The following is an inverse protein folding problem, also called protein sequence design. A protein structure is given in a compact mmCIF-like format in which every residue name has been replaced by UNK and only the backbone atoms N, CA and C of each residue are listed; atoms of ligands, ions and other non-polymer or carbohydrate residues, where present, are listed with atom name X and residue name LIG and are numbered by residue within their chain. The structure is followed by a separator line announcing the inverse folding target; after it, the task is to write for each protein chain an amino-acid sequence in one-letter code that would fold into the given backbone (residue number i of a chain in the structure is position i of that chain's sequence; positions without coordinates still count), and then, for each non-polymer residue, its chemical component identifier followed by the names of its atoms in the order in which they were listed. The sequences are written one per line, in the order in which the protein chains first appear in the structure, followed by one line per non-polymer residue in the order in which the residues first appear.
data_IF_143645737711
#
_entry.id   IF_143645737711
#
_cell.length_a   1.000
_cell.length_b   1.000
_cell.length_c   1.000
_cell.angle_alpha   90.00
_cell.angle_beta   90.00
_cell.angle_gamma   90.00
#
_symmetry.space_group_name_H-M   'P 1'
#
loop_
_entity.id
_entity.type
_entity.pdbx_description
1 polymer ?
#
# COMPACT_ATOMS: atom_id res chain seq x y z
N UNK A 1 -51.76 24.32 30.18
CA UNK A 1 -51.98 22.43 30.05
C UNK A 1 -52.11 22.90 28.45
N UNK A 2 -50.11 22.77 28.04
CA UNK A 2 -49.93 21.18 27.26
C UNK A 2 -50.13 20.88 26.02
N UNK A 3 -49.11 22.06 25.11
CA UNK A 3 -49.41 21.57 23.51
C UNK A 3 -48.69 19.72 23.51
N UNK A 4 -49.07 19.07 23.08
CA UNK A 4 -48.41 17.71 22.97
C UNK A 4 -47.31 18.09 21.59
N UNK A 5 -45.93 18.33 21.45
CA UNK A 5 -45.48 18.23 20.67
C UNK A 5 -44.91 16.46 20.24
N UNK A 6 -45.39 16.29 19.32
CA UNK A 6 -45.38 15.16 18.07
C UNK A 6 -44.06 15.05 17.99
N UNK A 7 -43.22 14.12 18.50
CA UNK A 7 -41.87 13.74 18.00
C UNK A 7 -42.15 12.17 17.38
N UNK A 8 -42.31 12.79 15.70
CA UNK A 8 -41.67 12.19 14.73
C UNK A 8 -41.00 11.49 15.12
N UNK A 9 -40.82 10.30 15.19
CA UNK A 9 -39.52 9.21 15.87
C UNK A 9 -39.01 8.45 14.31
N UNK A 10 -38.16 9.12 13.45
CA UNK A 10 -37.73 8.64 12.36
C UNK A 10 -36.89 7.25 13.17
N UNK A 11 -37.21 5.93 12.41
CA UNK A 11 -37.00 4.50 12.79
C UNK A 11 -35.49 4.62 11.41
N UNK A 12 -34.52 5.46 12.17
CA UNK A 12 -32.78 4.75 11.35
C UNK A 12 -33.18 3.62 12.15
N UNK A 13 -33.25 2.35 11.45
CA UNK A 13 -32.70 1.38 11.29
C UNK A 13 -31.16 1.21 10.67
N UNK A 14 -29.69 0.71 12.35
CA UNK A 14 -28.61 0.67 12.01
C UNK A 14 -28.13 0.20 10.21
N UNK A 15 -27.62 1.74 9.86
CA UNK A 15 -26.91 1.44 8.48
C UNK A 15 -26.03 1.23 8.24
N UNK A 16 -25.53 -0.41 7.87
CA UNK A 16 -24.29 -0.14 7.67
C UNK A 16 -22.86 0.36 7.36
N UNK A 17 -22.18 0.97 8.16
CA UNK A 17 -20.38 1.48 7.85
C UNK A 17 -19.72 0.99 7.56
N UNK A 18 -19.54 0.66 6.30
CA UNK A 18 -18.14 0.07 5.83
C UNK A 18 -17.25 0.22 6.14
N UNK A 19 -16.97 1.59 6.40
CA UNK A 19 -15.53 2.02 6.98
C UNK A 19 -15.37 1.99 8.26
N UNK A 20 -15.89 2.04 9.21
CA UNK A 20 -15.60 1.15 10.71
C UNK A 20 -15.29 -0.28 10.95
N UNK A 21 -16.13 -0.88 9.71
CA UNK A 21 -16.14 -2.14 9.53
C UNK A 21 -14.47 -2.78 8.73
N UNK A 22 -13.88 -1.94 7.83
CA UNK A 22 -12.93 -1.57 7.45
C UNK A 22 -11.69 -1.82 8.31
N UNK A 23 -11.71 -0.42 9.13
CA UNK A 23 -10.69 -0.17 10.25
C UNK A 23 -11.03 -1.26 11.08
N UNK A 24 -11.58 -2.22 11.54
CA UNK A 24 -12.30 -2.72 12.77
C UNK A 24 -11.28 -4.18 12.06
N UNK A 25 -11.13 -4.94 10.30
CA UNK A 25 -10.86 -5.70 10.56
C UNK A 25 -8.79 -5.31 10.16
N UNK A 26 -8.47 -4.34 9.90
CA UNK A 26 -7.00 -3.84 10.02
C UNK A 26 -6.47 -3.87 11.53
N UNK A 27 -7.74 -3.66 12.95
CA UNK A 27 -7.16 -3.36 14.03
C UNK A 27 -7.04 -5.16 14.63
N UNK A 28 -8.18 -5.51 14.30
CA UNK A 28 -8.28 -7.34 14.55
C UNK A 28 -6.94 -8.16 14.20
N UNK A 29 -7.00 -7.92 12.91
CA UNK A 29 -6.25 -9.16 12.05
C UNK A 29 -4.48 -8.07 11.78
N UNK A 30 -3.51 -7.81 12.48
CA UNK A 30 -2.41 -7.10 11.71
C UNK A 30 -1.63 -7.46 10.65
N UNK A 31 -1.96 -9.11 10.31
CA UNK A 31 -1.52 -10.04 8.94
C UNK A 31 -2.78 -9.67 7.87
N UNK A 32 -3.76 -8.99 7.71
CA UNK A 32 -4.47 -8.61 7.19
C UNK A 32 -3.90 -7.38 5.79
N UNK A 33 -3.74 -7.25 4.79
CA UNK A 33 -3.30 -6.35 3.80
C UNK A 33 -4.77 -5.69 3.33
N UNK A 34 -4.68 -4.04 2.74
CA UNK A 34 -5.40 -3.57 2.92
C UNK A 34 -6.59 -3.84 1.70
N UNK A 35 -6.04 -4.28 0.49
CA UNK A 35 -6.75 -4.61 -0.28
C UNK A 35 -7.83 -6.10 -0.02
N UNK A 36 -7.13 -7.02 0.93
CA UNK A 36 -8.15 -8.23 1.49
C UNK A 36 -9.08 -7.57 2.45
N UNK A 37 -8.57 -6.93 3.28
CA UNK A 37 -9.70 -5.89 4.12
C UNK A 37 -10.67 -5.41 3.64
N UNK A 38 -10.13 -4.81 2.54
CA UNK A 38 -11.20 -3.97 1.25
C UNK A 38 -12.64 -5.48 0.89
N UNK A 39 -11.71 -6.11 0.21
CA UNK A 39 -12.43 -7.00 -0.02
C UNK A 39 -14.11 -7.56 0.94
N UNK A 40 -12.79 -8.29 2.60
CA UNK A 40 -13.59 -8.66 3.64
C UNK A 40 -15.10 -7.32 4.15
N UNK A 41 -14.75 -6.21 4.31
CA UNK A 41 -16.00 -5.19 4.23
C UNK A 41 -16.90 -5.39 2.64
N UNK A 42 -16.54 -5.18 1.82
CA UNK A 42 -17.58 -5.68 0.96
C UNK A 42 -18.35 -7.18 0.62
N UNK A 43 -17.86 -8.02 1.21
CA UNK A 43 -18.13 -9.12 1.59
C UNK A 43 -19.04 -9.42 2.44
N UNK A 44 -19.13 -8.39 3.44
CA UNK A 44 -19.57 -8.04 4.67
C UNK A 44 -20.95 -7.26 4.44
N UNK A 45 -20.90 -6.22 3.53
CA UNK A 45 -21.92 -5.07 2.96
C UNK A 45 -22.61 -6.08 2.12
N UNK A 46 -22.27 -7.36 1.44
CA UNK A 46 -22.93 -8.09 0.65
C UNK A 46 -24.50 -8.54 1.95
N UNK A 47 -23.76 -9.45 2.72
CA UNK A 47 -24.72 -10.44 4.03
C UNK A 47 -25.66 -9.44 4.25
N UNK A 48 -25.44 -8.03 4.77
CA UNK A 48 -26.03 -6.56 5.67
C UNK A 48 -27.18 -6.27 4.18
N UNK A 49 -26.68 -6.55 2.59
CA UNK A 49 -27.80 -6.06 1.98
C UNK A 49 -28.81 -6.52 2.13
N UNK A 50 -29.95 -5.85 1.46
CA UNK A 50 -31.23 -5.91 1.10
C UNK A 50 -31.61 -5.51 -0.23
N UNK A 51 -30.98 -5.39 -0.92
CA UNK A 51 -30.94 -5.04 -2.67
C UNK A 51 -32.03 -6.38 -2.79
N UNK A 52 -32.86 -6.21 -4.22
CA UNK A 52 -33.71 -7.03 -4.31
C UNK A 52 -33.33 -7.28 -6.10
N UNK A 53 -32.86 -6.47 -6.71
CA UNK A 53 -32.43 -6.23 -8.17
C UNK A 53 -30.98 -5.92 -7.98
N UNK A 54 -30.27 -6.80 -9.52
CA UNK A 54 -28.76 -7.21 -9.37
C UNK A 54 -28.73 -5.81 -9.77
N UNK A 55 -29.04 -4.68 -10.33
CA UNK A 55 -28.93 -3.15 -10.91
C UNK A 55 -28.67 -2.52 -9.03
N UNK A 56 -29.39 -2.78 -8.42
CA UNK A 56 -29.26 -1.93 -6.84
C UNK A 56 -28.50 -2.29 -5.79
N UNK A 57 -27.94 -3.93 -6.15
CA UNK A 57 -26.82 -4.44 -5.54
C UNK A 57 -25.68 -3.75 -5.99
N UNK A 58 -25.53 -3.80 -7.74
CA UNK A 58 -23.94 -3.48 -8.27
C UNK A 58 -23.74 -2.07 -8.16
N UNK A 59 -24.53 -0.96 -7.58
CA UNK A 59 -24.80 0.31 -7.11
C UNK A 59 -24.40 0.72 -5.98
N UNK A 60 -24.98 -0.13 -5.15
CA UNK A 60 -24.86 0.05 -3.47
C UNK A 60 -23.42 -0.65 -3.76
N UNK A 61 -22.50 -1.42 -4.18
CA UNK A 61 -21.37 -2.27 -4.13
C UNK A 61 -20.26 -0.97 -4.63
N UNK A 62 -20.98 -0.31 -5.44
CA UNK A 62 -19.93 0.68 -6.31
C UNK A 62 -19.49 1.93 -5.67
N UNK A 63 -20.92 2.46 -5.16
CA UNK A 63 -21.00 3.52 -3.61
C UNK A 63 -19.89 3.07 -2.06
N UNK A 64 -20.41 2.22 -1.63
CA UNK A 64 -19.45 1.36 -0.74
C UNK A 64 -17.94 1.43 -1.26
N UNK A 65 -17.96 0.88 -2.27
CA UNK A 65 -15.94 1.08 -3.13
C UNK A 65 -15.78 2.48 -3.18
N UNK A 66 -16.59 3.66 -3.35
CA UNK A 66 -16.18 5.47 -3.36
C UNK A 66 -15.72 5.46 -2.03
N UNK A 67 -17.11 5.09 -1.13
CA UNK A 67 -16.73 5.75 0.65
C UNK A 67 -15.32 4.85 0.62
N UNK A 68 -15.54 3.19 0.86
CA UNK A 68 -13.78 3.64 1.13
C UNK A 68 -12.43 3.95 1.13
N UNK A 69 -12.65 4.45 -0.66
CA UNK A 69 -11.76 4.55 -1.30
C UNK A 69 -11.02 6.22 -1.21
N UNK A 70 -13.01 7.11 -0.40
CA UNK A 70 -12.73 8.53 -0.12
C UNK A 70 -11.62 8.62 1.25
N UNK A 71 -12.64 7.52 2.38
CA UNK A 71 -12.02 7.78 3.91
C UNK A 71 -10.57 7.14 4.26
N UNK A 72 -9.36 7.09 2.87
CA UNK A 72 -8.28 6.46 3.26
C UNK A 72 -7.48 7.26 2.71
N UNK A 73 -6.29 8.17 3.22
CA UNK A 73 -5.63 9.23 2.31
C UNK A 73 -4.66 8.23 1.65
N UNK A 74 -4.14 7.41 1.33
CA UNK A 74 -3.67 6.52 0.20
C UNK A 74 -4.30 5.05 0.27
N UNK A 75 -5.73 5.49 -0.53
CA UNK A 75 -6.43 4.20 -1.24
C UNK A 75 -5.41 3.37 -2.44
N UNK A 76 -4.66 3.73 -3.06
CA UNK A 76 -4.16 3.12 -3.86
C UNK A 76 -4.42 1.18 -3.57
N UNK A 77 -3.46 0.22 -2.53
CA UNK A 77 -3.89 -0.80 -2.16
C UNK A 77 -5.62 -1.37 -2.11
N UNK A 78 -5.75 -0.36 -1.51
CA UNK A 78 -7.35 -0.99 -0.97
C UNK A 78 -7.81 -0.64 -2.32
N UNK A 79 -7.76 0.57 -3.20
CA UNK A 79 -8.19 0.23 -5.04
C UNK A 79 -8.01 -0.88 -5.47
N UNK A 80 -6.60 -1.50 -5.34
CA UNK A 80 -6.61 -2.55 -5.83
C UNK A 80 -7.76 -3.53 -5.78
N UNK A 81 -7.72 -3.99 -3.93
CA UNK A 81 -8.83 -4.79 -3.91
C UNK A 81 -10.08 -4.89 -4.14
N UNK A 82 -10.67 -3.80 -4.13
CA UNK A 82 -11.81 -3.35 -4.28
C UNK A 82 -12.14 -3.08 -5.54
N UNK A 83 -11.70 -3.13 -6.72
CA UNK A 83 -11.67 -2.80 -8.46
C UNK A 83 -11.75 -4.53 -8.78
N UNK A 84 -10.68 -5.19 -8.02
CA UNK A 84 -10.63 -6.59 -8.39
C UNK A 84 -11.79 -7.61 -8.30
N UNK A 85 -12.82 -7.00 -6.95
CA UNK A 85 -13.76 -7.50 -6.41
C UNK A 85 -15.12 -6.87 -6.95
N UNK A 86 -15.21 -5.67 -7.37
CA UNK A 86 -16.12 -5.34 -8.55
C UNK A 86 -15.98 -5.79 -9.75
N UNK A 87 -14.73 -6.10 -10.29
CA UNK A 87 -14.95 -6.91 -11.40
C UNK A 87 -15.19 -8.37 -11.42
N UNK A 88 -14.85 -9.16 -10.37
CA UNK A 88 -15.38 -10.57 -10.15
C UNK A 88 -16.77 -10.73 -9.73
N UNK A 89 -17.09 -9.75 -9.33
CA UNK A 89 -18.61 -9.75 -8.81
C UNK A 89 -19.33 -9.22 -10.33
N UNK A 90 -19.42 -8.46 -11.39
CA UNK A 90 -19.26 -8.24 -12.36
C UNK A 90 -19.75 -9.62 -13.58
N UNK A 91 -18.32 -10.20 -13.96
CA UNK A 91 -18.07 -11.48 -14.11
C UNK A 91 -19.28 -12.64 -13.56
N UNK A 92 -19.33 -12.70 -12.19
CA UNK A 92 -19.84 -13.35 -11.74
C UNK A 92 -21.57 -13.44 -11.77
N UNK A 93 -22.09 -12.44 -12.48
CA UNK A 93 -23.36 -11.91 -12.10
C UNK A 93 -23.89 -11.71 -13.76
N UNK A 94 -23.18 -11.95 -14.75
CA UNK A 94 -23.07 -12.77 -15.97
C UNK A 94 -23.57 -14.23 -16.43
N UNK A 95 -22.75 -15.10 -15.09
CA UNK A 95 -22.98 -16.52 -15.36
C UNK A 95 -24.23 -17.32 -14.73
N UNK A 96 -24.48 -16.48 -12.96
CA UNK A 96 -25.41 -17.00 -12.28
C UNK A 96 -26.63 -15.83 -12.51
N UNK A 97 -27.70 -17.00 -13.15
CA UNK A 97 -29.39 -16.33 -13.53
C UNK A 97 -30.22 -16.16 -12.16
N UNK A 98 -29.49 -16.92 -10.84
CA UNK A 98 -30.28 -16.62 -9.86
C UNK A 98 -29.61 -15.43 -8.45
N UNK A 99 -30.38 -14.49 -8.11
CA UNK A 99 -29.56 -13.55 -7.40
C UNK A 99 -29.46 -13.95 -6.53
N UNK A 100 -29.79 -14.62 -5.11
CA UNK A 100 -29.59 -15.20 -3.90
C UNK A 100 -28.04 -16.25 -3.99
N UNK A 101 -28.61 -17.14 -5.21
CA UNK A 101 -27.45 -17.92 -5.55
C UNK A 101 -25.69 -17.45 -5.99
N UNK A 102 -26.12 -16.24 -6.60
CA UNK A 102 -25.27 -15.02 -7.10
C UNK A 102 -24.10 -14.70 -5.55
N UNK A 103 -25.34 -13.89 -4.29
CA UNK A 103 -24.77 -13.69 -3.21
C UNK A 103 -23.64 -14.69 -2.76
N UNK A 104 -24.93 -15.92 -2.41
CA UNK A 104 -24.11 -17.01 -1.69
C UNK A 104 -22.88 -17.23 -2.31
N UNK A 105 -22.45 -17.32 -3.51
CA UNK A 105 -21.33 -17.32 -4.06
C UNK A 105 -20.53 -16.20 -3.92
N UNK A 106 -20.39 -15.38 -4.12
CA UNK A 106 -19.69 -13.95 -3.95
C UNK A 106 -19.04 -14.07 -2.33
N UNK A 107 -20.17 -14.31 -1.35
CA UNK A 107 -19.49 -14.67 -0.02
C UNK A 107 -18.68 -15.98 0.25
N UNK A 108 -19.03 -16.69 -0.32
CA UNK A 108 -18.26 -17.93 -0.10
C UNK A 108 -16.65 -17.58 -1.15
N UNK A 109 -16.55 -17.05 -2.07
CA UNK A 109 -15.49 -16.92 -2.81
C UNK A 109 -14.48 -15.56 -1.96
N UNK A 110 -15.21 -14.70 -1.34
CA UNK A 110 -14.59 -13.80 -0.55
C UNK A 110 -14.39 -14.26 0.64
N UNK A 111 -14.37 -15.26 1.19
CA UNK A 111 -14.00 -16.45 2.42
C UNK A 111 -12.58 -16.79 2.00
N UNK A 112 -12.80 -17.58 0.65
CA UNK A 112 -12.33 -18.39 0.30
C UNK A 112 -10.75 -17.28 -0.34
N UNK A 113 -11.02 -16.32 -0.99
CA UNK A 113 -9.89 -14.86 -0.86
C UNK A 113 -9.41 -14.68 -0.25
N UNK A 114 -9.54 -14.31 1.28
CA UNK A 114 -9.10 -13.98 2.51
C UNK A 114 -8.23 -15.41 3.14
N UNK A 115 -8.69 -16.54 2.89
CA UNK A 115 -7.95 -17.84 3.13
C UNK A 115 -6.46 -17.82 2.68
N UNK A 116 -6.77 -17.69 1.16
CA UNK A 116 -5.56 -17.41 0.05
C UNK A 116 -4.47 -16.48 0.57
N UNK A 117 -5.58 -15.54 0.86
CA UNK A 117 -4.22 -14.39 0.99
C UNK A 117 -2.74 -15.03 1.73
N UNK A 118 -2.92 -15.73 2.77
CA UNK A 118 -1.53 -16.26 3.48
C UNK A 118 -0.83 -16.58 3.19
N UNK A 119 -1.75 -17.84 2.06
CA UNK A 119 -0.97 -18.46 0.93
C UNK A 119 -0.03 -18.59 0.18
N UNK A 120 -0.79 -17.36 -0.54
CA UNK A 120 0.03 -16.25 -1.78
C UNK A 120 1.44 -15.87 -0.89
N UNK A 121 1.57 -15.47 0.02
CA UNK A 121 2.96 -14.77 0.14
C UNK A 121 3.83 -15.46 0.61
N UNK A 122 3.22 -16.96 0.56
CA UNK A 122 3.99 -18.32 0.87
C UNK A 122 4.75 -18.67 -0.50
N UNK A 123 4.09 -18.52 -1.44
CA UNK A 123 4.10 -19.10 -2.57
C UNK A 123 5.09 -18.00 -3.24
N UNK A 124 4.76 -16.67 -3.14
CA UNK A 124 5.99 -15.40 -3.67
C UNK A 124 7.83 -15.91 -2.93
N UNK A 125 7.09 -15.66 -1.63
CA UNK A 125 8.37 -16.19 -0.48
C UNK A 125 9.57 -17.59 -1.35
N UNK A 126 8.81 -18.57 -1.89
CA UNK A 126 9.06 -19.86 -2.21
C UNK A 126 9.90 -19.31 -3.65
N UNK A 127 9.24 -18.93 -4.49
CA UNK A 127 9.44 -18.84 -5.72
C UNK A 127 10.74 -17.65 -6.13
N UNK A 128 10.68 -16.71 -4.76
CA UNK A 128 11.81 -16.22 -4.75
C UNK A 128 13.18 -15.98 -4.05
N UNK A 129 12.97 -17.39 -3.42
CA UNK A 129 14.35 -17.70 -2.43
C UNK A 129 15.44 -18.18 -3.66
N UNK A 130 15.14 -18.44 -5.17
CA UNK A 130 16.03 -18.48 -6.12
C UNK A 130 16.91 -17.59 -6.68
N UNK A 131 16.56 -15.78 -6.18
CA UNK A 131 16.85 -15.05 -6.60
C UNK A 131 17.90 -14.60 -5.14
N UNK A 132 18.03 -15.04 -4.33
CA UNK A 132 19.35 -14.76 -3.56
C UNK A 132 19.93 -16.02 -3.24
N UNK A 133 21.40 -15.37 -3.78
CA UNK A 133 22.99 -16.38 -3.77
C UNK A 133 23.43 -16.11 -2.53
N UNK A 134 24.15 -17.61 -2.03
CA UNK A 134 24.96 -17.38 -1.28
C UNK A 134 26.00 -16.53 -1.34
N UNK A 135 26.46 -16.10 0.49
CA UNK A 135 27.38 -14.69 0.44
C UNK A 135 26.37 -13.81 -0.10
N UNK A 136 25.59 -13.52 -0.16
CA UNK A 136 25.28 -12.12 -1.03
C UNK A 136 24.86 -11.55 0.12
N UNK A 137 24.70 -9.92 -0.31
CA UNK A 137 24.33 -8.57 0.65
C UNK A 137 23.44 -8.45 -0.10
N UNK A 138 22.07 -7.91 0.86
CA UNK A 138 20.81 -7.78 0.12
C UNK A 138 20.77 -6.24 0.72
N UNK A 139 19.97 -5.66 -0.33
CA UNK A 139 18.98 -4.06 0.35
C UNK A 139 18.05 -4.12 0.35
N UNK A 140 17.08 -3.74 1.70
CA UNK A 140 15.32 -3.62 1.45
C UNK A 140 15.57 -2.18 2.03
N UNK A 141 14.10 -1.75 1.40
CA UNK A 141 13.75 -0.62 2.11
C UNK A 141 12.53 -1.09 2.71
N UNK A 142 12.16 -0.44 4.15
CA UNK A 142 11.25 -0.43 4.68
C UNK A 142 10.63 -1.34 5.30
N UNK A 143 9.09 -1.49 5.84
CA UNK A 143 8.60 -3.06 5.74
C UNK A 143 7.74 -3.46 4.99
N UNK A 144 8.14 -4.68 4.47
CA UNK A 144 7.54 -5.64 3.55
C UNK A 144 7.38 -7.32 4.30
N UNK A 145 5.85 -7.64 4.33
CA UNK A 145 5.43 -8.74 4.82
C UNK A 145 5.71 -9.42 4.22
N UNK A 146 5.81 -9.75 2.66
CA UNK A 146 6.35 -10.35 1.44
C UNK A 146 7.35 -10.79 1.94
N UNK A 147 8.29 -9.60 1.80
CA UNK A 147 10.15 -9.39 1.55
C UNK A 147 10.72 -10.33 3.48
N UNK A 148 10.06 -10.02 4.15
CA UNK A 148 10.38 -10.83 5.62
C UNK A 148 10.28 -12.10 5.57
N UNK A 149 8.98 -12.59 4.65
CA UNK A 149 8.77 -14.29 4.34
C UNK A 149 9.95 -14.88 3.88
N UNK A 150 10.12 -14.05 2.47
CA UNK A 150 11.30 -14.22 1.51
C UNK A 150 12.55 -14.79 2.12
N UNK A 151 12.71 -13.44 3.00
CA UNK A 151 14.34 -13.52 3.55
C UNK A 151 14.53 -15.02 4.74
N UNK A 152 12.99 -14.82 5.56
CA UNK A 152 13.02 -15.96 6.35
C UNK A 152 13.27 -17.77 5.70
N UNK A 153 12.39 -17.79 4.93
CA UNK A 153 12.59 -18.88 3.68
C UNK A 153 13.66 -18.89 3.44
N UNK A 154 14.42 -18.07 2.88
CA UNK A 154 15.73 -18.27 2.55
C UNK A 154 16.93 -18.74 3.31
N UNK A 155 16.19 -17.96 4.56
CA UNK A 155 17.45 -18.37 5.47
C UNK A 155 16.68 -20.11 6.78
N UNK A 156 15.74 -20.02 5.92
CA UNK A 156 15.54 -21.73 6.52
C UNK A 156 16.08 -22.98 5.39
N UNK A 157 16.29 -22.60 3.86
CA UNK A 157 17.00 -23.33 2.91
C UNK A 157 19.26 -23.20 3.34
N UNK A 158 18.79 -22.29 4.03
CA UNK A 158 20.29 -22.10 4.69
C UNK A 158 21.40 -21.44 4.00
N UNK A 159 20.67 -20.79 2.87
CA UNK A 159 21.56 -20.06 2.27
C UNK A 159 21.93 -18.59 3.10
N UNK A 160 23.32 -18.23 2.94
CA UNK A 160 23.77 -17.44 3.66
C UNK A 160 23.65 -16.25 2.61
N UNK A 161 23.54 -14.94 3.90
CA UNK A 161 23.65 -13.35 3.03
C UNK A 161 23.55 -12.41 3.97
N UNK A 162 23.59 -11.42 4.11
CA UNK A 162 23.67 -10.11 5.07
C UNK A 162 22.64 -9.44 4.49
N UNK A 163 21.64 -8.56 5.44
CA UNK A 163 20.34 -7.60 5.06
C UNK A 163 20.78 -5.96 5.45
N UNK A 164 20.84 -5.45 4.87
CA UNK A 164 21.15 -3.73 4.89
C UNK A 164 19.40 -2.90 4.79
N UNK A 165 18.71 -2.64 6.05
CA UNK A 165 17.58 -2.44 5.76
C UNK A 165 17.67 -0.28 5.99
N UNK A 166 16.80 0.17 5.08
CA UNK A 166 16.96 1.73 5.43
C UNK A 166 15.48 1.79 6.52
N UNK A 167 16.02 3.05 6.84
CA UNK A 167 15.11 3.54 8.55
C UNK A 167 13.40 3.28 7.68
N UNK A 168 13.82 4.39 6.71
CA UNK A 168 12.34 4.91 6.33
C UNK A 168 11.40 5.98 6.96
N UNK A 169 12.08 6.56 6.95
CA UNK A 169 11.60 7.86 7.42
C UNK A 169 9.95 8.06 6.56
N UNK A 170 8.96 8.50 6.93
CA UNK A 170 8.91 9.22 8.11
C UNK A 170 8.26 7.76 9.00
N UNK A 171 7.95 6.72 8.58
CA UNK A 171 7.25 5.91 9.42
C UNK A 171 8.19 5.11 10.12
N UNK A 172 9.39 4.90 10.22
CA UNK A 172 10.39 4.05 10.73
C UNK A 172 10.09 2.96 10.79
N UNK A 173 9.42 2.08 9.81
CA UNK A 173 9.37 0.57 9.67
C UNK A 173 10.43 -0.07 9.45
N UNK A 174 11.04 0.32 8.92
CA UNK A 174 12.79 -0.26 8.72
C UNK A 174 13.61 -0.96 10.15
N UNK A 175 13.25 -0.45 11.03
CA UNK A 175 13.62 -0.84 12.20
C UNK A 175 12.54 -2.09 12.87
N UNK A 176 11.72 -2.00 12.58
CA UNK A 176 10.55 -3.04 12.69
C UNK A 176 11.18 -4.39 11.86
N UNK A 177 11.81 -4.50 10.55
CA UNK A 177 12.43 -5.01 9.87
C UNK A 177 13.18 -5.89 10.10
N UNK A 178 13.91 -4.78 10.27
CA UNK A 178 15.61 -5.53 11.42
C UNK A 178 15.37 -6.23 12.59
N UNK A 179 14.37 -5.55 13.23
CA UNK A 179 14.18 -6.16 14.84
C UNK A 179 13.67 -8.00 14.47
N UNK A 180 12.98 -7.97 12.89
CA UNK A 180 12.30 -8.99 12.88
C UNK A 180 13.56 -10.01 12.51
N UNK A 181 14.09 -9.80 11.36
CA UNK A 181 15.42 -10.49 11.27
C UNK A 181 16.03 -10.76 11.82
N UNK A 182 16.83 -10.36 12.83
CA UNK A 182 17.95 -10.66 14.06
C UNK A 182 17.06 -11.35 14.68
N UNK A 183 15.60 -11.51 15.19
CA UNK A 183 15.12 -12.69 16.14
C UNK A 183 15.06 -13.70 15.18
N UNK A 184 15.15 -13.79 13.41
CA UNK A 184 14.97 -14.68 13.08
C UNK A 184 16.48 -15.60 12.60
N UNK A 185 17.73 -14.71 13.02
CA UNK A 185 18.86 -15.30 13.01
C UNK A 185 19.48 -14.73 11.87
N UNK A 186 19.54 -13.60 10.98
CA UNK A 186 19.42 -13.04 10.31
C UNK A 186 20.46 -11.92 10.22
N UNK A 187 21.71 -12.06 10.01
CA UNK A 187 22.52 -10.90 10.41
C UNK A 187 21.99 -9.25 9.49
N UNK A 188 21.37 -8.73 10.43
CA UNK A 188 20.65 -7.06 9.68
C UNK A 188 21.45 -5.84 10.09
N UNK A 189 21.70 -4.74 9.56
CA UNK A 189 21.92 -3.51 9.55
C UNK A 189 21.06 -2.49 8.93
N UNK A 190 20.39 -1.23 9.96
CA UNK A 190 20.15 -0.36 9.58
C UNK A 190 20.97 0.35 9.13
N UNK A 191 20.40 1.12 8.28
CA UNK A 191 21.34 2.25 7.13
C UNK A 191 20.39 3.77 7.19
N UNK A 192 20.93 4.70 7.66
CA UNK A 192 20.60 5.84 6.91
C UNK A 192 19.82 5.89 5.58
N UNK A 193 18.36 6.57 5.21
CA UNK A 193 17.95 6.79 3.98
C UNK A 193 18.72 7.45 3.23
N UNK A 194 19.81 8.48 3.83
CA UNK A 194 20.62 9.12 2.68
C UNK A 194 21.79 8.24 2.37
N UNK A 195 22.32 7.17 3.55
CA UNK A 195 23.49 6.48 3.51
C UNK A 195 23.57 4.94 2.57
N UNK A 196 22.09 5.17 1.25
CA UNK A 196 21.86 4.26 0.61
C UNK A 196 23.12 4.27 -0.77
N UNK A 197 23.36 5.44 -0.88
CA UNK A 197 24.24 5.49 -2.06
C UNK A 197 25.86 5.12 -1.57
N UNK A 198 25.89 5.06 -0.39
CA UNK A 198 27.11 4.81 0.81
C UNK A 198 27.69 3.39 0.28
N UNK A 199 26.48 2.59 0.41
CA UNK A 199 26.48 1.15 0.76
C UNK A 199 26.22 0.36 -0.53
N UNK A 200 25.74 0.54 -1.42
CA UNK A 200 25.12 0.32 -2.71
C UNK A 200 26.46 -0.33 -2.98
N UNK A 201 27.65 -0.53 -3.42
CA UNK A 201 28.82 -1.07 -3.97
C UNK A 201 29.30 -2.20 -3.11
N UNK A 202 28.44 -1.83 -1.66
CA UNK A 202 28.54 -3.81 -1.25
C UNK A 202 27.50 -4.56 -1.64
N UNK A 203 26.03 -3.69 -2.20
CA UNK A 203 24.90 -4.72 -1.95
C UNK A 203 25.37 -5.73 -3.84
N UNK A 204 24.69 -6.99 -3.72
CA UNK A 204 24.75 -7.54 -4.63
C UNK A 204 22.93 -7.45 -5.38
N UNK A 205 21.92 -7.34 -4.66
CA UNK A 205 20.50 -7.14 -5.16
C UNK A 205 19.72 -6.61 -3.93
N UNK A 206 18.69 -5.76 -4.70
CA UNK A 206 18.07 -4.97 -3.87
C UNK A 206 16.32 -5.31 -4.04
N UNK A 207 15.68 -5.74 -2.65
CA UNK A 207 14.61 -6.61 -2.37
C UNK A 207 13.35 -5.18 -1.68
N UNK A 208 12.47 -5.10 -2.58
CA UNK A 208 11.55 -4.30 -2.43
C UNK A 208 10.11 -4.69 -2.02
N UNK A 209 8.95 -4.57 -1.14
CA UNK A 209 7.60 -4.64 -1.33
C UNK A 209 7.35 -3.27 -2.38
N UNK A 210 5.82 -3.12 -2.23
CA UNK A 210 5.22 -2.44 -3.09
C UNK A 210 3.51 -2.46 -2.10
N UNK A 211 2.94 -1.43 -2.64
CA UNK A 211 1.40 -1.12 -2.53
C UNK A 211 0.17 -1.73 -3.36
N UNK A 212 0.98 -0.85 -4.19
CA UNK A 212 0.18 -1.41 -5.48
C UNK A 212 1.79 -1.30 -6.58
N UNK A 213 1.01 -2.14 -7.87
CA UNK A 213 1.73 -1.92 -9.03
C UNK A 213 0.77 -1.45 -10.21
N UNK A 214 1.56 -0.55 -11.09
CA UNK A 214 0.52 -0.08 -12.17
C UNK A 214 0.38 -1.11 -13.26
N UNK A 215 -0.51 -0.16 -14.32
CA UNK A 215 -0.92 -0.68 -15.37
C UNK A 215 0.97 -1.16 -16.66
N UNK A 216 1.57 -0.27 -16.09
CA UNK A 216 2.92 -0.06 -17.31
C UNK A 216 4.09 -1.29 -15.97
N UNK A 217 3.57 -1.96 -15.40
CA UNK A 217 4.35 -2.34 -14.22
C UNK A 217 5.43 -1.81 -13.26
N UNK A 218 5.07 -0.26 -13.48
CA UNK A 218 5.62 0.43 -12.40
C UNK A 218 5.24 0.40 -10.70
N UNK A 219 6.14 0.66 -9.74
CA UNK A 219 6.09 0.46 -8.39
C UNK A 219 5.42 1.80 -7.43
N UNK A 220 4.27 1.86 -7.06
CA UNK A 220 4.14 2.45 -6.05
C UNK A 220 4.52 2.20 -4.51
N UNK A 221 5.12 2.47 -3.72
CA UNK A 221 5.49 2.25 -2.20
C UNK A 221 5.64 3.41 -1.27
N UNK A 222 6.41 2.81 -0.01
CA UNK A 222 6.78 3.92 0.61
C UNK A 222 8.03 4.67 0.28
N UNK A 223 7.84 6.22 0.33
CA UNK A 223 8.41 7.20 -0.31
C UNK A 223 9.97 6.63 0.11
N UNK A 224 11.04 6.97 -1.18
CA UNK A 224 12.44 6.43 -0.92
C UNK A 224 12.83 5.20 -1.75
N UNK A 225 11.39 4.20 -2.26
CA UNK A 225 11.67 3.11 -3.09
C UNK A 225 11.94 3.94 -4.39
N UNK A 226 11.86 4.93 -5.08
CA UNK A 226 12.44 5.30 -6.59
C UNK A 226 13.74 6.11 -5.87
N UNK A 227 13.97 6.21 -5.19
CA UNK A 227 15.24 6.86 -4.86
C UNK A 227 16.14 5.43 -4.54
N UNK A 228 15.80 4.55 -3.68
CA UNK A 228 16.74 3.56 -3.88
C UNK A 228 16.84 2.37 -5.34
N UNK A 229 15.87 2.82 -6.05
CA UNK A 229 15.79 2.37 -7.47
C UNK A 229 16.59 2.71 -8.50
N UNK A 230 16.54 4.11 -8.32
CA UNK A 230 17.60 5.36 -9.31
C UNK A 230 19.44 5.07 -8.99
N UNK A 231 19.42 4.77 -7.84
CA UNK A 231 20.71 4.74 -7.21
C UNK A 231 21.41 2.79 -7.37
N UNK A 232 20.43 1.85 -7.41
CA UNK A 232 20.81 0.77 -7.88
C UNK A 232 20.49 0.86 -9.18
N UNK A 233 20.19 1.14 -9.97
CA UNK A 233 20.16 0.98 -11.47
C UNK A 233 21.55 1.47 -11.96
N UNK A 234 21.96 3.18 -11.29
CA UNK A 234 23.67 3.74 -11.74
C UNK A 234 24.79 3.13 -11.13
N UNK A 235 24.71 1.70 -10.08
CA UNK A 235 25.39 1.22 -9.37
C UNK A 235 25.17 -0.61 -10.15
N UNK A 236 24.46 -0.62 -11.57
CA UNK A 236 24.13 -2.03 -11.89
C UNK A 236 23.57 -2.84 -11.17
N UNK A 237 22.88 -3.00 -10.09
CA UNK A 237 22.41 -3.72 -9.13
C UNK A 237 20.98 -4.04 -9.47
N UNK A 238 20.52 -5.34 -9.44
CA UNK A 238 19.10 -5.76 -10.27
C UNK A 238 18.00 -5.49 -8.95
N UNK A 239 16.67 -4.82 -9.29
CA UNK A 239 15.91 -4.25 -8.29
C UNK A 239 14.81 -5.02 -8.69
N UNK A 240 14.80 -6.04 -7.64
CA UNK A 240 13.25 -7.05 -7.56
C UNK A 240 11.88 -6.26 -6.58
N UNK A 241 11.28 -6.62 -7.27
CA UNK A 241 9.61 -6.48 -6.33
C UNK A 241 9.17 -7.54 -5.86
N UNK A 242 8.58 -7.61 -4.89
CA UNK A 242 8.30 -8.80 -4.03
C UNK A 242 6.80 -8.55 -3.84
N UNK A 243 5.72 -9.16 -4.43
CA UNK A 243 4.49 -8.29 -4.46
C UNK A 243 3.01 -9.55 -4.39
N UNK A 244 2.58 -9.16 -4.08
CA UNK A 244 1.15 -10.37 -4.41
C UNK A 244 0.30 -9.65 -5.56
N UNK A 245 -0.25 -10.49 -6.30
CA UNK A 245 -1.35 -9.76 -8.02
C UNK A 245 -2.07 -9.12 -7.82
N UNK A 246 -2.84 -9.64 -6.37
CA UNK A 246 -3.79 -8.33 -6.02
C UNK A 246 -4.22 -7.48 -5.10
N UNK A 247 -2.55 -7.12 -5.49
CA UNK A 247 -2.39 -5.61 -5.69
C UNK A 247 -2.06 -4.78 -7.15
N UNK A 248 -2.09 -5.51 -8.10
CA UNK A 248 -2.32 -4.99 -9.29
C UNK A 248 -3.30 -3.75 -9.27
N UNK A 249 -3.15 -2.87 -10.17
CA UNK A 249 -4.23 -1.32 -9.92
C UNK A 249 -3.88 -1.15 -11.46
N UNK A 250 -5.14 -0.90 -11.63
CA UNK A 250 -5.60 -0.13 -13.39
C UNK A 250 -5.27 1.59 -13.27
N UNK A 251 -3.59 1.85 -12.86
CA UNK A 251 -3.56 3.13 -12.98
C UNK A 251 -2.72 3.42 -13.54
N UNK A 252 -2.17 4.43 -14.38
CA UNK A 252 -1.01 4.66 -15.46
C UNK A 252 -0.61 6.24 -15.19
N UNK A 253 0.32 6.25 -13.60
CA UNK A 253 0.75 7.03 -13.64
C UNK A 253 1.88 7.89 -14.27
N UNK A 254 2.16 9.22 -15.09
CA UNK A 254 2.92 9.69 -15.87
C UNK A 254 4.21 10.16 -15.13
N UNK A 255 4.09 10.18 -14.25
CA UNK A 255 5.28 11.18 -12.91
C UNK A 255 4.78 10.87 -11.25
N UNK A 256 5.54 11.16 -10.41
CA UNK A 256 4.99 11.33 -9.18
C UNK A 256 4.00 12.32 -8.81
N UNK A 257 3.72 13.27 -9.63
CA UNK A 257 2.46 14.25 -8.97
C UNK A 257 1.14 13.83 -9.51
N UNK A 258 1.40 12.63 -10.34
CA UNK A 258 -0.09 11.75 -11.20
C UNK A 258 -0.40 10.63 -10.62
N UNK A 259 0.00 11.01 -8.81
CA UNK A 259 -0.62 9.68 -8.07
C UNK A 259 -2.15 10.36 -7.02
N UNK A 260 -3.08 9.09 -7.20
CA UNK A 260 -4.23 9.91 -6.54
C UNK A 260 -3.67 10.51 -4.67
N UNK A 261 -2.90 10.21 -4.15
CA UNK A 261 -2.51 10.81 -3.56
C UNK A 261 -1.76 12.02 -2.88
N UNK A 262 -1.66 12.88 -4.00
CA UNK A 262 -1.03 13.90 -4.70
C UNK A 262 -2.55 15.20 -3.99
N UNK A 263 -1.69 16.32 -3.36
CA UNK A 263 -2.38 17.33 -3.49
C UNK A 263 -2.04 18.57 -3.27
N UNK A 264 -2.21 19.21 -3.41
CA UNK A 264 -1.81 21.07 -3.88
C UNK A 264 -1.25 20.96 -2.41
N UNK A 265 -0.99 20.92 -0.88
CA UNK A 265 -0.53 21.50 -0.22
C UNK A 265 0.65 20.17 0.31
N UNK A 266 1.04 19.21 -0.51
CA UNK A 266 1.96 18.27 -0.64
C UNK A 266 3.78 19.28 -1.04
N UNK A 267 4.71 19.50 -0.63
CA UNK A 267 5.76 19.99 -0.66
C UNK A 267 5.40 21.64 -1.05
N UNK A 268 4.08 22.34 -0.33
CA UNK A 268 3.89 23.52 -0.91
C UNK A 268 4.61 24.55 -0.18
N UNK A 269 5.48 25.66 -1.13
CA UNK A 269 6.25 26.41 -0.47
C UNK A 269 4.97 27.11 0.38
N UNK A 270 5.64 28.14 1.18
CA UNK A 270 5.29 28.77 1.96
C UNK A 270 4.70 30.64 1.43
N UNK A 271 3.63 30.72 1.23
CA UNK A 271 3.06 31.59 0.66
C UNK A 271 4.10 32.79 0.97
N UNK A 272 4.58 33.93 -0.11
CA UNK A 272 5.61 35.11 -0.16
C UNK A 272 4.82 36.45 0.84
N UNK A 273 3.42 36.36 0.92
CA UNK A 273 3.04 37.51 1.78
C UNK A 273 3.06 37.37 3.45
N UNK A 274 3.39 35.74 3.49
CA UNK A 274 3.49 35.92 5.04
C UNK A 274 4.93 36.03 5.51
N UNK A 275 5.87 36.27 4.44
CA UNK A 275 7.25 36.67 4.88
C UNK A 275 7.64 38.47 5.12
N UNK A 276 6.21 39.00 4.61
CA UNK A 276 6.32 40.26 5.00
C UNK A 276 6.40 41.09 5.87
N UNK A 277 5.62 40.01 6.91
CA UNK A 277 5.35 40.48 8.03
C UNK A 277 6.66 40.48 9.38
N UNK A 278 7.41 39.88 8.72
CA UNK A 278 8.32 39.76 10.44
C UNK A 278 9.71 41.02 9.58
N UNK A 279 9.84 41.01 8.60
CA UNK A 279 10.96 42.47 8.46
C UNK A 279 10.54 43.94 8.75
N UNK A 280 9.59 44.00 8.93
CA UNK A 280 9.21 45.55 9.21
C UNK A 280 9.01 45.68 10.89
N UNK A 281 9.78 45.28 11.17
CA UNK A 281 9.90 45.25 12.97
C UNK A 281 10.89 44.40 13.69
N UNK A 282 12.18 44.92 12.45
CA UNK A 282 13.66 45.02 13.63
C UNK A 282 14.18 46.14 13.24
N UNK A 283 13.57 47.14 14.24
CA UNK A 283 14.25 48.24 14.32
C UNK A 283 15.80 47.51 15.18
N UNK A 284 16.70 48.47 15.08
CA UNK A 284 18.18 48.24 16.03
C UNK A 284 17.74 47.70 17.59
N UNK A 285 17.94 47.05 18.20
CA UNK A 285 18.17 46.65 19.89
C UNK A 285 16.71 46.10 19.81
N UNK A 286 16.51 44.83 19.64
CA UNK A 286 16.46 43.87 21.18
C UNK A 286 16.91 42.18 20.19
N UNK A 287 17.59 41.33 21.06
CA UNK A 287 17.73 40.42 21.51
C UNK A 287 16.24 39.25 21.55
N UNK A 288 15.58 39.50 20.45
CA UNK A 288 14.37 38.56 20.53
C UNK A 288 15.05 37.12 20.98
N UNK A 289 14.60 36.53 21.96
CA UNK A 289 14.30 35.35 21.69
C UNK A 289 13.66 34.51 20.98
N UNK A 290 13.38 34.37 19.69
CA UNK A 290 12.37 33.59 18.55
C UNK A 290 12.60 31.75 19.12
N UNK A 291 11.80 32.01 20.16
CA UNK A 291 10.83 30.53 21.27
C UNK A 291 11.25 29.91 19.81
N UNK A 292 11.97 28.98 20.07
CA UNK A 292 12.25 27.32 19.17
C UNK A 292 10.86 26.75 18.60
N UNK A 293 9.73 27.13 19.78
CA UNK A 293 8.45 26.35 20.35
C UNK A 293 7.74 26.61 18.89
N UNK A 294 7.47 27.55 17.97
CA UNK A 294 6.34 28.20 16.87
C UNK A 294 6.59 27.40 15.65
N UNK A 295 7.00 26.69 15.74
CA UNK A 295 7.57 25.97 14.51
C UNK A 295 7.50 24.22 14.68
N UNK A 296 5.75 24.01 13.97
CA UNK A 296 5.12 22.80 14.19
C UNK A 296 5.82 21.68 13.06
N UNK A 297 6.97 21.20 13.87
CA UNK A 297 7.62 19.81 13.34
C UNK A 297 6.77 19.15 12.74
N UNK A 298 5.90 18.25 12.94
CA UNK A 298 4.96 17.37 12.29
C UNK A 298 4.02 17.85 11.40
N UNK A 299 4.01 19.32 11.16
CA UNK A 299 3.16 19.84 10.07
C UNK A 299 4.22 19.78 9.13
N UNK A 300 5.14 19.99 9.10
CA UNK A 300 6.49 20.19 8.02
C UNK A 300 6.47 18.97 7.45
N UNK A 301 6.69 17.57 8.27
CA UNK A 301 6.46 16.24 7.79
C UNK A 301 5.63 15.87 7.26
N UNK A 302 4.53 16.05 8.04
CA UNK A 302 2.93 16.16 7.19
C UNK A 302 3.05 16.35 5.91
N UNK A 303 3.55 17.57 5.26
CA UNK A 303 3.31 17.70 4.06
C UNK A 303 4.27 17.12 3.09
N UNK A 304 4.91 16.15 3.70
CA UNK A 304 5.91 15.13 2.77
C UNK A 304 5.20 14.25 2.02
N UNK A 305 5.49 13.52 0.73
CA UNK A 305 5.00 12.56 0.68
C UNK A 305 5.35 11.26 1.46
N UNK A 306 4.10 10.31 1.57
CA UNK A 306 4.28 9.10 1.94
C UNK A 306 4.84 7.78 1.36
N UNK A 307 4.29 7.67 -0.25
CA UNK A 307 4.68 6.77 -1.23
C UNK A 307 5.56 7.77 -2.28
N UNK A 308 6.14 7.06 -3.43
CA UNK A 308 6.68 7.55 -4.08
C UNK A 308 6.13 6.23 -5.49
N UNK A 309 6.04 6.42 -6.70
CA UNK A 309 6.49 6.09 -7.71
C UNK A 309 7.12 5.46 -8.39
N UNK A 310 7.93 4.08 -8.81
CA UNK A 310 8.90 3.46 -9.41
C UNK A 310 8.60 3.29 -10.95
N UNK A 311 9.45 4.39 -11.71
CA UNK A 311 8.80 3.99 -12.84
C UNK A 311 9.68 2.37 -13.42
N UNK A 312 8.94 1.55 -14.25
CA UNK A 312 9.09 0.52 -15.02
C UNK A 312 10.49 -0.02 -15.08
N UNK A 313 11.25 0.98 -15.83
CA UNK A 313 12.59 0.92 -16.12
C UNK A 313 13.74 0.75 -15.09
N UNK A 314 13.57 1.16 -13.82
CA UNK A 314 14.43 0.80 -12.78
C UNK A 314 14.17 -0.71 -12.11
N UNK A 315 13.05 -1.56 -12.55
CA UNK A 315 12.55 -2.49 -12.09
C UNK A 315 13.28 -3.55 -13.00
N UNK A 316 13.84 -5.06 -12.34
CA UNK A 316 14.66 -5.66 -13.24
C UNK A 316 13.40 -7.00 -13.23
N UNK A 317 13.05 -7.13 -12.36
CA UNK A 317 11.59 -8.53 -12.10
C UNK A 317 10.74 -8.29 -11.11
N UNK A 318 9.39 -8.46 -11.14
CA UNK A 318 8.59 -8.58 -10.25
C UNK A 318 8.13 -10.24 -9.58
N UNK A 319 8.51 -10.71 -8.49
CA UNK A 319 8.08 -11.57 -8.17
C UNK A 319 6.60 -11.88 -7.51
N UNK A 320 5.95 -12.58 -8.04
CA UNK A 320 4.80 -12.45 -7.91
C UNK A 320 3.75 -14.24 -7.76
N UNK A 321 2.80 -14.49 -7.31
CA UNK A 321 2.19 -15.43 -7.29
C UNK A 321 1.81 -16.22 -8.46
N UNK A 322 1.70 -15.48 -9.53
CA UNK A 322 1.37 -15.74 -10.74
C UNK A 322 2.48 -16.16 -11.16
N UNK A 323 4.07 -15.87 -10.58
CA UNK A 323 4.95 -16.32 -11.25
C UNK A 323 6.28 -15.03 -11.28
N UNK A 324 7.26 -15.17 -11.84
CA UNK A 324 7.94 -14.06 -12.05
C UNK A 324 8.26 -13.33 -13.16
N UNK A 325 7.24 -11.81 -13.10
CA UNK A 325 6.90 -11.40 -14.63
C UNK A 325 8.14 -10.35 -14.74
N UNK A 326 8.52 -9.75 -16.16
CA UNK A 326 8.53 -8.36 -16.31
C UNK A 326 7.92 -7.32 -16.18
N UNK A 327 8.29 -6.21 -15.78
CA UNK A 327 7.34 -4.99 -15.64
C UNK A 327 6.25 -5.43 -16.76
N UNK A 328 6.58 -4.95 -18.01
CA UNK A 328 5.66 -5.31 -19.25
C UNK A 328 4.35 -6.63 -18.86
N UNK A 329 4.97 -7.77 -18.36
CA UNK A 329 3.90 -9.40 -18.11
C UNK A 329 2.98 -8.24 -17.17
N UNK A 330 3.06 -7.34 -16.33
CA UNK A 330 1.89 -7.19 -15.25
C UNK A 330 1.59 -6.44 -16.22
N UNK A 331 1.21 -5.97 -17.45
CA UNK A 331 0.16 -5.16 -18.18
C UNK A 331 -0.53 -6.25 -19.27
N UNK A 332 -0.17 -7.44 -19.41
CA UNK A 332 -0.90 -8.50 -19.87
C UNK A 332 -1.68 -9.69 -18.67
N UNK A 333 -1.33 -9.36 -17.82
CA UNK A 333 -2.13 -10.39 -16.45
C UNK A 333 -3.44 -8.86 -16.05
N UNK A 334 -3.13 -7.75 -16.59
CA UNK A 334 -3.91 -6.70 -15.78
C UNK A 334 -5.18 -6.84 -17.19
N UNK A 335 -4.89 -6.46 -18.39
CA UNK A 335 -5.56 -7.36 -19.91
C UNK A 335 -6.63 -8.35 -19.20
N UNK A 336 -6.01 -9.44 -19.03
CA UNK A 336 -6.82 -10.94 -18.72
C UNK A 336 -7.56 -10.78 -17.63
N UNK A 337 -7.18 -10.07 -16.55
CA UNK A 337 -8.22 -9.53 -15.64
C UNK A 337 -9.24 -8.77 -15.74
N UNK A 338 -9.71 -7.62 -17.03
CA UNK A 338 -10.38 -6.60 -17.30
C UNK A 338 -11.09 -7.08 -18.44
N UNK A 339 -10.05 -7.95 -19.51
CA UNK A 339 -11.37 -8.65 -20.53
C UNK A 339 -12.24 -9.59 -19.98
#
# INVERSE_FOLDING_TARGET
MSEEVVTTTTNNAEQFDIVTCYQKFLKDNPDISMPIAAIESLVELIKHSKATTLSEFMESLKDASQKLKSSVRNSISLSAGADLFLRFVTRTSHDVTNFEACKEHLMNSGKVLVEKAVAVRHKIAELGVQFIKDDATILIHSYSRVVMLLLQQAAAHKIRFNVYVTESRPTSLGIKSAKILCKAGIPATIILDTAVGYVIDKVDAVFVGAEGVVENGGLINAIGTYQLAVVAKAANKPFYAVIESYKFVRLFPLNQYDLPTHTSDLLAFPDLESRCYQESQIGENSEQNIKEEDYDVENFVARNPTVDYTPPEYITLLCTDLGVLTPSGVSDELIKLYL
#
